data_IF_586962552114
#
_entry.id   IF_586962552114
#
_cell.length_a   1.000
_cell.length_b   1.000
_cell.length_c   1.000
_cell.angle_alpha   90.00
_cell.angle_beta   90.00
_cell.angle_gamma   90.00
#
_symmetry.space_group_name_H-M   'P 1'
#
loop_
_entity.id
_entity.type
_entity.pdbx_description
1 polymer ?
#
# COMPACT_ATOMS: atom_id res chain seq x y z
N UNK A 1 -9.81 -18.10 61.19
CA UNK A 1 -9.91 -19.44 59.93
C UNK A 1 -9.83 -18.43 58.67
N UNK A 2 -8.21 -18.57 58.20
CA UNK A 2 -8.25 -18.03 56.81
C UNK A 2 -8.57 -19.15 55.55
N UNK A 3 -9.72 -18.30 54.98
CA UNK A 3 -10.51 -19.17 53.86
C UNK A 3 -9.29 -19.08 52.91
N UNK A 4 -9.31 -20.52 52.31
CA UNK A 4 -9.01 -20.81 50.82
C UNK A 4 -9.13 -20.23 49.97
N UNK A 5 -8.59 -19.92 48.81
CA UNK A 5 -9.14 -19.18 47.37
C UNK A 5 -9.70 -20.91 46.79
N UNK A 6 -11.26 -20.26 46.76
CA UNK A 6 -11.82 -21.29 44.85
C UNK A 6 -10.58 -21.39 44.02
N UNK A 7 -10.16 -22.49 43.75
CA UNK A 7 -9.40 -22.37 42.21
C UNK A 7 -10.75 -22.72 41.27
N UNK A 8 -10.33 -22.13 40.39
CA UNK A 8 -11.08 -21.69 39.47
C UNK A 8 -10.60 -22.91 38.34
N UNK A 9 -11.39 -23.86 38.30
CA UNK A 9 -10.86 -25.38 37.91
C UNK A 9 -11.20 -24.86 36.38
N UNK A 10 -11.68 -24.07 36.03
CA UNK A 10 -12.30 -23.29 34.03
C UNK A 10 -13.47 -24.94 33.78
N UNK A 11 -14.17 -25.00 34.89
CA UNK A 11 -15.32 -25.80 34.14
C UNK A 11 -15.94 -24.92 33.03
N UNK A 12 -16.18 -24.94 32.45
CA UNK A 12 -17.25 -24.64 30.79
C UNK A 12 -18.70 -24.99 31.89
N UNK A 13 -19.45 -23.78 31.54
CA UNK A 13 -20.97 -24.06 32.10
C UNK A 13 -21.79 -25.63 32.12
N UNK A 14 -22.31 -25.95 33.08
CA UNK A 14 -22.57 -27.37 33.06
C UNK A 14 -23.72 -27.65 31.48
N UNK A 15 -23.86 -26.45 30.82
CA UNK A 15 -24.74 -26.95 29.35
C UNK A 15 -23.30 -27.54 28.18
N UNK A 16 -22.59 -27.03 28.32
CA UNK A 16 -21.38 -27.49 27.55
C UNK A 16 -21.27 -28.94 27.35
N UNK A 17 -21.51 -29.71 29.04
CA UNK A 17 -21.09 -31.03 29.03
C UNK A 17 -21.87 -31.96 28.58
N UNK A 18 -23.45 -31.16 28.74
CA UNK A 18 -24.37 -32.14 27.96
C UNK A 18 -25.00 -32.12 26.44
N UNK A 19 -24.27 -31.04 26.12
CA UNK A 19 -24.77 -30.78 24.29
C UNK A 19 -24.06 -32.46 23.46
N UNK A 20 -24.97 -32.52 22.66
CA UNK A 20 -24.34 -34.00 21.55
C UNK A 20 -23.65 -33.27 20.37
N UNK A 21 -22.89 -33.97 19.77
CA UNK A 21 -21.89 -33.25 18.54
C UNK A 21 -23.09 -32.76 17.43
N UNK A 22 -23.66 -32.67 17.63
CA UNK A 22 -24.76 -31.96 16.40
C UNK A 22 -25.31 -30.23 17.08
N UNK A 23 -25.46 -30.31 18.36
CA UNK A 23 -25.61 -29.00 19.54
C UNK A 23 -24.27 -28.22 19.39
N UNK A 24 -23.28 -28.80 19.51
CA UNK A 24 -21.62 -28.31 19.45
C UNK A 24 -21.57 -27.93 18.26
N UNK A 25 -21.98 -28.61 17.26
CA UNK A 25 -22.07 -28.20 15.90
C UNK A 25 -22.36 -26.76 15.32
N UNK A 26 -23.71 -27.01 16.16
CA UNK A 26 -24.37 -25.84 15.62
C UNK A 26 -24.06 -24.74 16.97
N UNK A 27 -23.69 -24.66 17.96
CA UNK A 27 -23.01 -23.43 18.79
C UNK A 27 -21.76 -22.80 18.18
N UNK A 28 -21.27 -23.77 16.96
CA UNK A 28 -20.07 -23.24 16.29
C UNK A 28 -19.95 -22.59 14.98
N UNK A 29 -21.55 -22.62 14.78
CA UNK A 29 -22.02 -22.36 13.65
C UNK A 29 -21.91 -20.17 13.53
N UNK A 30 -21.25 -19.34 12.78
CA UNK A 30 -21.91 -18.37 12.95
C UNK A 30 -23.04 -17.85 12.69
N UNK A 31 -23.42 -16.91 13.65
CA UNK A 31 -25.36 -16.68 13.72
C UNK A 31 -24.88 -15.20 13.81
N UNK A 32 -26.08 -15.34 12.50
CA UNK A 32 -26.55 -14.16 11.56
C UNK A 32 -27.65 -13.04 11.81
N UNK A 33 -27.39 -12.05 12.38
CA UNK A 33 -28.68 -11.19 12.44
C UNK A 33 -29.13 -10.06 11.67
N UNK A 34 -30.15 -9.71 11.73
CA UNK A 34 -30.18 -8.59 11.22
C UNK A 34 -30.51 -6.73 12.28
N UNK A 35 -29.00 -6.40 11.63
CA UNK A 35 -28.84 -4.80 12.43
C UNK A 35 -29.77 -4.12 11.88
N UNK A 36 -29.91 -2.91 12.41
CA UNK A 36 -30.42 -1.62 11.86
C UNK A 36 -29.19 -0.67 11.28
N UNK A 37 -29.02 -0.05 10.29
CA UNK A 37 -28.10 0.47 9.61
C UNK A 37 -27.71 1.73 10.38
N UNK A 38 -28.42 2.34 11.25
CA UNK A 38 -28.76 3.25 11.91
C UNK A 38 -27.84 3.22 13.31
N UNK A 39 -27.51 1.92 13.80
CA UNK A 39 -26.62 1.46 14.88
C UNK A 39 -25.82 0.86 14.61
N UNK A 40 -24.70 0.99 13.22
CA UNK A 40 -23.70 0.79 12.62
C UNK A 40 -23.07 1.93 12.21
N UNK A 41 -21.99 2.30 13.22
CA UNK A 41 -20.86 3.12 13.16
C UNK A 41 -19.85 2.73 12.06
N UNK A 42 -19.02 3.68 11.21
CA UNK A 42 -17.71 3.51 10.52
C UNK A 42 -16.67 3.09 11.11
N UNK A 43 -15.75 2.67 10.85
CA UNK A 43 -14.49 1.98 11.65
C UNK A 43 -13.03 3.53 11.28
N UNK A 44 -13.16 4.20 12.71
CA UNK A 44 -12.39 5.18 12.06
C UNK A 44 -10.87 5.25 11.86
N UNK A 45 -10.57 5.89 10.82
CA UNK A 45 -9.55 6.27 9.72
C UNK A 45 -9.25 5.18 9.22
N UNK A 46 -10.65 4.43 8.22
CA UNK A 46 -10.52 3.25 7.98
C UNK A 46 -9.96 3.38 6.26
N UNK A 47 -8.48 3.10 5.90
CA UNK A 47 -8.00 3.14 4.43
C UNK A 47 -8.78 2.82 3.40
N UNK A 48 -9.78 2.44 3.86
CA UNK A 48 -9.98 1.53 1.97
C UNK A 48 -11.19 2.57 1.84
N UNK A 49 -11.51 2.97 0.23
CA UNK A 49 -12.32 3.82 0.28
C UNK A 49 -13.46 3.39 -0.49
N UNK A 50 -14.51 3.60 -0.13
CA UNK A 50 -15.97 3.10 -0.88
C UNK A 50 -16.34 4.04 -2.01
N UNK A 51 -15.86 3.35 -2.97
CA UNK A 51 -16.03 4.34 -3.95
C UNK A 51 -17.48 3.94 -4.77
N UNK A 52 -18.04 4.89 -5.61
CA UNK A 52 -19.69 4.89 -6.25
C UNK A 52 -19.38 4.52 -7.44
N UNK A 53 -18.88 3.47 -7.87
CA UNK A 53 -18.71 2.97 -9.49
C UNK A 53 -19.41 2.38 -10.32
N UNK A 54 -19.78 1.86 -11.16
CA UNK A 54 -20.63 1.32 -12.09
C UNK A 54 -21.02 -0.21 -11.14
N UNK A 55 -19.38 -0.73 -10.44
CA UNK A 55 -19.81 -1.65 -9.78
C UNK A 55 -20.59 -1.89 -8.72
N UNK A 56 -20.84 -0.51 -7.91
CA UNK A 56 -21.52 -0.13 -7.00
C UNK A 56 -23.10 -0.75 -7.29
N UNK A 57 -23.25 0.57 -8.45
CA UNK A 57 -24.56 0.16 -8.95
C UNK A 57 -25.08 -1.23 -9.53
N UNK A 58 -24.14 -2.03 -10.03
CA UNK A 58 -24.61 -3.70 -9.79
C UNK A 58 -24.60 -4.16 -8.54
N UNK A 59 -23.93 -3.72 -7.47
CA UNK A 59 -24.51 -4.35 -6.28
C UNK A 59 -25.61 -3.63 -5.63
N UNK A 60 -25.74 -2.55 -6.01
CA UNK A 60 -27.16 -1.75 -5.33
C UNK A 60 -28.38 -2.89 -6.15
N UNK A 61 -28.20 -2.70 -7.25
CA UNK A 61 -29.49 -3.63 -8.02
C UNK A 61 -29.67 -5.64 -7.65
N UNK A 62 -28.47 -5.71 -7.16
CA UNK A 62 -28.25 -7.53 -6.64
C UNK A 62 -28.52 -7.04 -5.01
N UNK A 63 -28.01 -6.22 -4.43
CA UNK A 63 -29.22 -6.15 -3.43
C UNK A 63 -30.56 -5.95 -3.08
N UNK A 64 -31.25 -5.08 -3.87
CA UNK A 64 -32.40 -4.63 -4.15
C UNK A 64 -33.47 -6.19 -4.56
N UNK A 65 -32.87 -6.93 -5.78
CA UNK A 65 -33.34 -8.25 -6.07
C UNK A 65 -33.34 -9.54 -4.95
N UNK A 66 -31.63 -9.80 -4.58
CA UNK A 66 -31.52 -10.72 -3.86
C UNK A 66 -31.19 -10.26 -2.04
N UNK A 67 -31.16 -9.73 -1.58
CA UNK A 67 -30.69 -8.95 -0.53
C UNK A 67 -29.01 -9.37 -0.11
N UNK A 68 -28.29 -9.35 0.83
CA UNK A 68 -26.60 -9.67 1.17
C UNK A 68 -26.92 -10.46 1.54
N UNK A 69 -26.34 -11.17 0.34
CA UNK A 69 -26.47 -13.25 0.44
C UNK A 69 -24.88 -13.07 1.35
N UNK A 70 -23.61 -12.60 1.42
CA UNK A 70 -22.48 -12.70 2.21
C UNK A 70 -22.39 -11.49 3.47
N UNK A 71 -23.04 -11.60 4.78
CA UNK A 71 -23.23 -11.18 5.74
C UNK A 71 -22.02 -10.12 5.95
N UNK A 72 -22.50 -9.07 6.41
CA UNK A 72 -21.16 -7.92 6.48
C UNK A 72 -20.40 -8.79 8.13
N UNK A 73 -19.23 -8.11 8.50
CA UNK A 73 -18.24 -8.19 10.03
C UNK A 73 -18.50 -7.09 10.61
N UNK A 74 -19.39 -7.45 12.30
CA UNK A 74 -19.16 -6.13 12.81
C UNK A 74 -18.66 -6.77 14.06
N UNK A 75 -18.37 -5.60 14.98
CA UNK A 75 -17.43 -5.95 16.40
C UNK A 75 -18.66 -5.02 17.47
N UNK A 76 -19.08 -5.54 18.37
CA UNK A 76 -19.95 -4.68 19.40
C UNK A 76 -18.98 -4.09 20.08
N UNK A 77 -19.29 -2.61 19.90
CA UNK A 77 -18.34 -1.56 21.10
C UNK A 77 -19.22 -1.47 22.31
N UNK A 78 -18.45 -1.12 23.47
CA UNK A 78 -18.53 -0.55 24.87
C UNK A 78 -19.87 0.66 24.92
N UNK A 79 -20.28 1.08 24.16
CA UNK A 79 -21.79 1.66 24.16
C UNK A 79 -22.97 0.68 23.67
N UNK A 80 -22.93 -0.52 23.01
CA UNK A 80 -23.60 -0.88 22.92
C UNK A 80 -24.07 -0.92 21.18
N UNK A 81 -23.31 -0.18 20.54
CA UNK A 81 -23.32 0.71 18.93
C UNK A 81 -22.79 -0.49 18.06
N UNK A 82 -22.65 -0.62 17.15
CA UNK A 82 -21.82 -1.71 16.25
C UNK A 82 -20.67 -0.90 15.80
N UNK A 83 -19.72 -1.25 15.32
CA UNK A 83 -18.57 -0.73 14.06
C UNK A 83 -18.66 -1.79 13.15
N UNK A 84 -18.31 -1.77 12.00
CA UNK A 84 -18.50 -2.31 10.99
C UNK A 84 -16.55 -2.79 10.73
N UNK A 85 -16.28 -4.15 10.59
CA UNK A 85 -15.11 -4.50 10.23
C UNK A 85 -14.64 -4.94 8.84
N UNK A 86 -15.92 -5.32 8.13
CA UNK A 86 -15.72 -5.77 6.96
C UNK A 86 -17.26 -5.76 6.32
N UNK A 87 -17.30 -5.13 5.01
CA UNK A 87 -18.46 -5.56 4.11
C UNK A 87 -18.90 -4.02 3.70
N UNK A 88 -17.60 -3.07 4.00
CA UNK A 88 -18.16 -1.34 3.89
C UNK A 88 -19.00 -1.15 2.36
N UNK A 89 -18.62 -1.60 1.44
CA UNK A 89 -19.67 -2.19 0.12
C UNK A 89 -20.51 -2.46 -0.09
N UNK A 90 -21.26 -3.25 0.75
CA UNK A 90 -22.60 -4.19 1.40
C UNK A 90 -23.23 -3.12 1.87
N UNK A 91 -23.05 -2.48 3.07
CA UNK A 91 -23.46 -1.62 3.92
C UNK A 91 -24.05 -0.97 3.15
N UNK A 92 -22.75 0.11 2.78
CA UNK A 92 -23.47 1.32 1.72
C UNK A 92 -24.59 0.98 0.35
N UNK A 93 -24.26 -0.26 -0.11
CA UNK A 93 -25.18 -0.70 -1.23
C UNK A 93 -26.34 -0.30 -0.55
N UNK A 94 -26.68 -1.44 0.82
CA UNK A 94 -28.30 -1.22 1.45
C UNK A 94 -28.77 0.13 2.22
N UNK A 95 -27.86 1.19 1.95
CA UNK A 95 -28.42 2.03 2.35
C UNK A 95 -28.87 2.48 1.09
N UNK A 96 -27.94 3.11 -0.49
CA UNK A 96 -28.35 3.52 -1.56
C UNK A 96 -29.50 2.48 -1.90
N UNK A 97 -29.98 1.27 -1.94
CA UNK A 97 -30.94 0.55 -1.72
C UNK A 97 -32.10 1.04 -0.54
N UNK A 98 -32.07 1.71 -0.06
CA UNK A 98 -33.14 1.98 1.12
C UNK A 98 -33.72 0.78 2.21
N UNK A 99 -32.85 -0.33 2.05
CA UNK A 99 -33.06 -1.15 3.23
C UNK A 99 -32.69 -0.04 4.92
N UNK A 100 -33.36 -0.53 5.76
CA UNK A 100 -33.04 -0.32 7.31
C UNK A 100 -32.08 -1.73 8.06
N UNK A 101 -32.28 -2.72 7.43
CA UNK A 101 -31.58 -3.38 8.28
C UNK A 101 -30.09 -4.19 7.36
N UNK A 102 -29.13 -4.54 7.77
CA UNK A 102 -28.18 -5.46 7.01
C UNK A 102 -28.01 -6.88 7.79
N UNK A 103 -27.80 -8.27 7.16
CA UNK A 103 -27.07 -9.05 8.02
C UNK A 103 -26.13 -9.25 8.12
N UNK A 104 -25.80 -9.39 9.37
CA UNK A 104 -24.40 -9.56 9.85
C UNK A 104 -24.22 -10.34 10.85
N UNK A 105 -22.38 -10.47 10.98
CA UNK A 105 -21.94 -11.35 11.83
C UNK A 105 -21.20 -11.15 12.82
N UNK A 106 -21.79 -10.75 14.20
CA UNK A 106 -21.38 -10.41 15.16
C UNK A 106 -19.81 -10.97 15.73
N UNK A 107 -18.53 -10.09 15.89
CA UNK A 107 -17.35 -10.92 16.51
C UNK A 107 -16.86 -10.13 17.75
N UNK A 108 -16.65 -10.84 18.73
CA UNK A 108 -16.17 -10.36 19.95
C UNK A 108 -15.01 -9.87 19.48
N UNK A 109 -14.15 -9.17 19.15
CA UNK A 109 -13.03 -8.91 18.60
C UNK A 109 -12.64 -6.83 19.81
N UNK A 110 -11.53 -7.25 20.32
CA UNK A 110 -10.73 -5.93 20.45
C UNK A 110 -10.46 -4.99 19.55
N UNK A 111 -10.24 -4.11 19.77
CA UNK A 111 -9.90 -2.71 18.51
C UNK A 111 -9.16 -3.67 17.61
N UNK A 112 -7.73 -3.27 17.99
CA UNK A 112 -6.46 -4.09 16.91
C UNK A 112 -6.64 -5.32 16.84
N UNK A 113 -7.50 -6.41 16.94
CA UNK A 113 -7.78 -7.71 16.33
C UNK A 113 -8.72 -7.04 15.61
N UNK A 114 -9.55 -6.16 15.60
CA UNK A 114 -10.94 -5.60 14.21
C UNK A 114 -10.17 -5.07 13.19
N UNK A 115 -8.89 -4.44 13.27
CA UNK A 115 -7.57 -3.75 12.44
C UNK A 115 -7.36 -5.05 11.81
N UNK A 116 -6.35 -5.79 12.41
CA UNK A 116 -5.92 -6.43 11.49
C UNK A 116 -6.97 -7.49 10.48
N UNK A 117 -8.24 -8.10 10.98
CA UNK A 117 -8.96 -8.79 10.34
C UNK A 117 -9.66 -7.72 9.14
N UNK A 118 -9.67 -6.31 9.34
CA UNK A 118 -10.16 -5.21 8.39
C UNK A 118 -9.27 -5.29 7.47
N UNK A 119 -8.10 -5.03 7.44
CA UNK A 119 -6.74 -4.98 6.73
C UNK A 119 -6.55 -6.17 5.77
N UNK A 120 -6.68 -7.57 6.59
CA UNK A 120 -6.54 -9.19 5.67
C UNK A 120 -8.04 -8.73 4.57
N UNK A 121 -8.92 -8.56 5.39
CA UNK A 121 -9.84 -8.74 4.26
C UNK A 121 -10.02 -8.09 3.18
N UNK A 122 -9.40 -6.96 2.84
CA UNK A 122 -8.80 -5.86 1.96
C UNK A 122 -7.84 -6.22 1.48
N UNK A 123 -7.06 -6.75 1.59
CA UNK A 123 -5.90 -7.15 0.85
C UNK A 123 -5.91 -8.04 -0.22
N UNK A 124 -6.90 -9.20 0.13
CA UNK A 124 -6.88 -9.57 -0.80
C UNK A 124 -7.46 -9.44 -2.15
N UNK A 125 -7.92 -7.76 -2.63
CA UNK A 125 -8.50 -7.72 -3.60
C UNK A 125 -7.45 -7.10 -4.78
N UNK A 126 -8.17 -7.49 -6.09
CA UNK A 126 -7.12 -7.27 -7.47
C UNK A 126 -6.66 -5.95 -7.20
N UNK A 127 -7.42 -4.97 -7.04
CA UNK A 127 -6.94 -3.46 -6.74
C UNK A 127 -7.27 -2.79 -5.99
N UNK A 128 -5.85 -2.52 -4.98
CA UNK A 128 -5.73 -1.67 -4.14
C UNK A 128 -4.67 -0.57 -4.39
N UNK A 129 -5.07 0.57 -4.24
CA UNK A 129 -4.57 2.15 -3.76
C UNK A 129 -3.11 2.11 -3.41
N UNK A 130 -2.27 2.94 -3.96
CA UNK A 130 -0.83 2.53 -3.17
C UNK A 130 -0.95 3.78 -1.66
N UNK A 131 -2.34 4.43 -1.81
CA UNK A 131 -2.41 5.04 -0.43
C UNK A 131 -2.97 3.96 0.47
N UNK A 132 -4.08 3.38 -0.25
CA UNK A 132 -4.51 2.26 0.93
C UNK A 132 -3.65 1.20 0.76
N UNK A 133 -2.74 0.76 0.95
CA UNK A 133 -2.06 -0.21 1.06
C UNK A 133 -1.23 0.37 2.26
N UNK A 134 -0.48 1.82 2.17
CA UNK A 134 0.27 2.49 2.55
C UNK A 134 -0.36 3.13 4.32
N UNK A 135 -1.47 3.16 4.39
CA UNK A 135 -2.53 3.46 5.43
C UNK A 135 -2.98 2.06 6.43
N UNK A 136 -2.85 1.14 5.45
CA UNK A 136 -3.44 -0.09 6.10
C UNK A 136 -2.05 -1.25 6.65
N UNK A 137 -0.86 -1.25 5.99
CA UNK A 137 0.30 -1.67 6.29
C UNK A 137 0.71 -0.79 7.83
N UNK A 138 0.48 0.58 7.95
CA UNK A 138 0.95 1.43 8.91
C UNK A 138 -0.10 0.99 10.27
N UNK A 139 -1.38 0.82 9.72
CA UNK A 139 -2.49 0.19 10.85
C UNK A 139 -2.40 -0.98 11.49
N UNK A 140 -1.60 -1.82 10.43
CA UNK A 140 -1.67 -3.33 10.87
C UNK A 140 -0.50 -3.12 11.62
N UNK A 141 0.69 -2.55 11.00
CA UNK A 141 1.84 -3.21 12.05
C UNK A 141 1.80 -2.16 13.64
N UNK A 142 0.94 -1.07 13.50
CA UNK A 142 0.30 -0.75 14.77
C UNK A 142 -0.17 -1.21 15.90
N UNK A 143 -1.38 -1.93 15.51
CA UNK A 143 -2.50 -2.93 15.92
C UNK A 143 -1.30 -4.07 16.33
N UNK A 144 -0.69 -4.24 15.26
CA UNK A 144 0.11 -5.93 15.61
C UNK A 144 1.18 -5.13 17.45
N UNK A 145 1.74 -4.23 17.29
CA UNK A 145 2.43 -3.34 18.15
C UNK A 145 1.89 -3.41 19.53
N UNK A 146 0.65 -3.46 19.73
CA UNK A 146 -0.06 -2.88 20.84
C UNK A 146 -0.92 -4.13 21.65
N UNK A 147 -0.83 -5.81 20.49
CA UNK A 147 -1.38 -7.08 20.93
C UNK A 147 -0.67 -7.36 22.74
N UNK A 148 -1.39 -8.11 23.25
CA UNK A 148 -0.60 -8.44 24.54
C UNK A 148 0.50 -10.25 23.91
N UNK A 149 1.26 -10.02 24.33
CA UNK A 149 2.45 -11.09 24.05
C UNK A 149 3.22 -11.20 23.68
N UNK A 150 3.50 -9.77 23.23
CA UNK A 150 4.64 -8.67 22.51
C UNK A 150 5.90 -9.28 23.33
N UNK A 151 7.16 -10.05 22.77
CA UNK A 151 8.12 -10.14 24.23
C UNK A 151 8.47 -8.13 24.14
N UNK A 152 8.77 -7.96 25.57
CA UNK A 152 9.47 -6.91 25.56
C UNK A 152 10.92 -7.00 25.89
N UNK A 153 12.02 -6.01 25.30
CA UNK A 153 13.46 -6.34 25.54
C UNK A 153 14.06 -7.02 26.85
N UNK A 154 12.67 -7.01 28.10
CA UNK A 154 13.53 -7.74 29.16
C UNK A 154 12.43 -9.51 29.18
N UNK A 155 11.91 -9.89 28.46
CA UNK A 155 11.35 -10.63 28.39
C UNK A 155 11.66 -11.64 27.09
N UNK A 156 13.14 -11.25 26.81
CA UNK A 156 13.56 -12.06 25.74
C UNK A 156 14.20 -13.72 26.02
N UNK A 157 13.29 -14.48 25.99
CA UNK A 157 14.26 -16.02 26.39
C UNK A 157 15.29 -16.35 24.79
N UNK A 158 16.27 -16.82 25.51
CA UNK A 158 17.46 -17.37 23.92
C UNK A 158 16.95 -17.91 23.27
N UNK A 159 15.88 -18.70 23.00
CA UNK A 159 15.78 -19.97 22.13
C UNK A 159 14.30 -19.29 21.50
N UNK A 160 14.37 -18.89 20.63
CA UNK A 160 13.21 -18.17 19.97
C UNK A 160 13.52 -17.35 18.88
N UNK A 161 13.58 -17.42 17.32
CA UNK A 161 13.65 -16.41 16.21
C UNK A 161 12.20 -16.22 16.68
N UNK A 162 11.72 -15.32 17.04
CA UNK A 162 10.80 -14.07 17.03
C UNK A 162 10.86 -13.32 15.80
N UNK A 163 9.96 -13.67 14.76
CA UNK A 163 9.65 -12.54 13.67
C UNK A 163 9.47 -11.36 14.11
N UNK A 164 9.44 -10.59 13.75
CA UNK A 164 9.36 -8.81 13.87
C UNK A 164 7.99 -8.78 13.80
N UNK A 165 7.21 -7.55 13.55
CA UNK A 165 5.79 -7.54 13.25
C UNK A 165 5.70 -7.43 11.68
N UNK A 166 6.48 -6.66 11.20
CA UNK A 166 6.81 -6.41 9.79
C UNK A 166 7.19 -7.42 9.15
N UNK A 167 8.04 -9.11 9.57
CA UNK A 167 8.48 -9.91 8.59
C UNK A 167 6.91 -11.07 8.83
N UNK A 168 6.55 -11.07 10.18
CA UNK A 168 4.95 -11.84 10.41
C UNK A 168 4.20 -10.73 8.90
N UNK A 169 3.96 -9.90 8.98
CA UNK A 169 3.37 -9.00 7.68
C UNK A 169 3.45 -9.40 6.14
N UNK A 170 4.78 -9.47 6.15
CA UNK A 170 5.82 -9.52 4.65
C UNK A 170 4.96 -10.87 4.58
N UNK A 171 5.10 -12.06 5.77
CA UNK A 171 4.64 -13.09 4.95
C UNK A 171 3.48 -13.41 4.36
N UNK A 172 2.39 -12.19 5.53
CA UNK A 172 0.80 -12.72 5.31
C UNK A 172 0.56 -12.20 3.97
N UNK A 173 1.48 -10.73 3.34
CA UNK A 173 0.72 -10.07 2.64
C UNK A 173 1.67 -10.45 1.10
N UNK A 174 2.52 -11.61 0.99
CA UNK A 174 3.41 -11.87 -0.05
C UNK A 174 4.44 -10.50 -0.32
N UNK A 175 4.33 -9.52 -0.37
CA UNK A 175 5.60 -8.49 -0.31
C UNK A 175 6.30 -8.50 0.96
N UNK A 176 7.44 -7.72 0.05
CA UNK A 176 8.76 -8.31 0.81
C UNK A 176 8.59 -6.57 2.34
N UNK A 177 9.23 -6.66 2.89
CA UNK A 177 9.75 -6.23 4.37
C UNK A 177 9.87 -4.54 3.70
N UNK A 178 11.00 -4.54 3.09
CA UNK A 178 11.40 -3.40 1.95
C UNK A 178 10.11 -2.84 1.23
N UNK A 179 9.85 -3.61 0.63
CA UNK A 179 8.37 -2.42 0.07
C UNK A 179 7.34 -2.10 1.00
N UNK A 180 7.10 -3.16 1.78
CA UNK A 180 6.32 -2.65 3.33
C UNK A 180 6.64 -1.30 3.67
N UNK A 181 8.27 -1.15 4.29
CA UNK A 181 8.15 0.02 4.68
C UNK A 181 8.25 1.30 3.84
N UNK A 182 8.41 1.14 2.32
CA UNK A 182 8.44 1.68 1.16
C UNK A 182 6.94 2.90 1.32
N UNK A 183 6.06 1.66 1.01
CA UNK A 183 4.42 1.84 0.86
C UNK A 183 4.09 2.63 2.55
N UNK A 184 4.23 2.48 3.64
CA UNK A 184 4.61 2.68 4.54
C UNK A 184 4.99 4.20 5.09
N UNK A 185 5.66 5.18 4.07
CA UNK A 185 6.67 5.69 4.15
C UNK A 185 5.62 6.73 3.53
N UNK A 186 5.23 6.55 2.28
CA UNK A 186 4.15 7.31 1.46
C UNK A 186 3.07 7.75 2.69
N UNK A 187 2.69 7.17 4.07
CA UNK A 187 2.03 8.39 4.45
C UNK A 187 2.41 9.60 4.95
N UNK A 188 3.63 9.86 5.02
CA UNK A 188 4.25 11.31 5.00
C UNK A 188 3.81 12.05 4.05
N UNK A 189 3.71 11.70 2.72
CA UNK A 189 3.09 12.70 1.91
C UNK A 189 2.01 13.81 2.17
N UNK A 190 1.69 15.12 1.57
CA UNK A 190 0.70 15.25 1.46
C UNK A 190 -0.52 14.91 0.49
N UNK A 191 -1.93 15.13 0.93
CA UNK A 191 -2.85 14.76 0.49
C UNK A 191 -2.72 14.79 -1.15
N UNK A 192 -2.36 16.02 -1.55
CA UNK A 192 -2.18 16.12 -3.30
C UNK A 192 -0.91 15.17 -3.60
N UNK A 193 0.10 15.57 -3.10
CA UNK A 193 1.02 14.21 -3.87
C UNK A 193 1.00 12.88 -3.45
N UNK A 194 0.29 12.76 -2.33
CA UNK A 194 -0.34 10.77 -2.59
C UNK A 194 -1.58 10.96 -3.64
N UNK A 195 -2.82 11.60 -3.91
CA UNK A 195 -3.37 11.48 -4.74
C UNK A 195 -2.21 11.37 -6.21
N UNK A 196 -1.35 12.22 -6.47
CA UNK A 196 -0.22 12.04 -7.92
C UNK A 196 0.16 10.05 -8.11
N UNK A 197 0.43 9.44 -6.70
CA UNK A 197 1.00 8.81 -6.68
C UNK A 197 -0.27 7.53 -6.83
N UNK A 198 -1.79 7.54 -6.58
CA UNK A 198 -2.45 6.82 -6.88
C UNK A 198 -3.53 6.86 -8.25
N UNK A 199 -3.15 7.75 -8.61
CA UNK A 199 -3.14 8.35 -10.48
C UNK A 199 -2.69 8.04 -10.94
N UNK A 200 -1.21 7.67 -10.66
CA UNK A 200 0.04 6.96 -11.17
C UNK A 200 0.81 7.76 -12.06
N UNK A 201 0.56 9.09 -11.52
CA UNK A 201 1.17 10.02 -11.95
C UNK A 201 3.10 10.08 -11.30
N UNK A 202 2.68 10.32 -10.14
CA UNK A 202 4.15 9.68 -9.27
C UNK A 202 4.37 8.47 -8.79
N UNK A 203 5.81 7.54 -9.76
CA UNK A 203 5.65 6.68 -9.44
C UNK A 203 5.94 6.16 -7.83
N UNK A 204 5.96 4.56 -7.42
CA UNK A 204 6.30 4.68 -5.55
C UNK A 204 7.63 4.70 -5.66
N UNK A 205 8.62 4.91 -6.53
CA UNK A 205 10.12 5.16 -6.02
C UNK A 205 10.46 6.66 -5.94
N UNK A 206 10.23 7.37 -6.76
CA UNK A 206 10.53 8.84 -6.52
C UNK A 206 9.14 8.96 -5.01
N UNK A 207 8.20 8.92 -5.16
CA UNK A 207 7.06 9.03 -4.00
C UNK A 207 7.74 8.99 -2.64
N UNK A 208 8.80 7.77 -2.75
CA UNK A 208 9.15 6.84 -1.24
C UNK A 208 9.98 8.78 -0.92
N UNK A 209 11.48 9.04 -2.29
CA UNK A 209 12.19 10.11 -2.13
C UNK A 209 11.82 11.50 -1.49
N UNK A 210 10.40 12.02 -1.92
CA UNK A 210 9.53 12.91 -2.00
C UNK A 210 8.73 12.67 -0.55
N UNK A 211 8.97 11.85 -0.06
CA UNK A 211 8.26 11.82 1.62
C UNK A 211 9.27 12.01 2.31
N UNK A 212 10.50 12.43 2.55
CA UNK A 212 11.54 12.77 3.28
C UNK A 212 11.43 14.61 3.47
N UNK A 213 10.81 14.76 2.16
CA UNK A 213 10.63 16.51 2.33
C UNK A 213 9.62 17.16 3.74
N UNK A 214 10.16 18.43 3.67
CA UNK A 214 8.98 19.18 4.55
C UNK A 214 7.56 19.51 4.45
N UNK A 215 6.86 19.44 4.68
CA UNK A 215 5.21 19.66 4.18
C UNK A 215 5.35 21.22 3.90
N UNK A 216 5.96 22.50 3.83
CA UNK A 216 5.98 23.10 2.96
C UNK A 216 6.50 23.04 1.56
N UNK A 217 7.93 22.58 1.64
CA UNK A 217 8.70 21.94 0.47
C UNK A 217 8.27 21.13 -0.69
N UNK A 218 7.10 19.90 0.47
CA UNK A 218 6.11 19.10 -0.16
C UNK A 218 4.84 20.07 -1.21
N UNK A 219 4.56 21.27 -0.47
CA UNK A 219 3.55 22.02 -0.77
C UNK A 219 4.11 22.89 -2.43
N UNK A 220 5.32 23.27 -2.46
CA UNK A 220 5.82 23.97 -3.57
C UNK A 220 6.33 23.37 -4.18
N UNK A 221 6.77 22.33 -3.99
CA UNK A 221 6.65 20.77 -5.04
C UNK A 221 5.63 20.52 -6.01
N UNK A 222 4.18 20.40 -5.22
CA UNK A 222 2.82 19.89 -5.66
C UNK A 222 3.00 20.99 -6.70
N UNK A 223 2.64 22.74 -5.99
CA UNK A 223 2.47 23.80 -7.00
C UNK A 223 3.31 23.87 -8.38
N UNK A 224 4.83 23.34 -8.23
CA UNK A 224 5.26 23.21 -9.14
C UNK A 224 5.36 22.46 -10.34
N UNK A 225 4.56 21.53 -9.68
CA UNK A 225 4.19 19.96 -10.54
C UNK A 225 2.78 20.72 -11.63
N UNK A 226 2.13 21.74 -10.51
CA UNK A 226 0.72 22.18 -11.08
C UNK A 226 1.05 22.76 -12.43
N UNK A 227 2.32 23.94 -12.16
CA UNK A 227 2.57 24.52 -13.33
C UNK A 227 3.30 24.38 -14.65
N UNK A 228 4.51 23.41 -13.97
CA UNK A 228 5.20 22.77 -15.47
C UNK A 228 4.15 21.13 -16.32
N UNK A 229 3.12 20.45 -15.54
CA UNK A 229 2.15 19.66 -15.31
C UNK A 229 3.08 18.66 -16.02
N UNK A 230 4.68 18.27 -15.44
CA UNK A 230 5.93 17.29 -15.30
C UNK A 230 5.68 16.88 -13.69
N UNK A 231 5.62 15.51 -13.70
CA UNK A 231 6.17 14.70 -12.70
C UNK A 231 7.80 14.69 -12.09
N UNK A 232 8.24 14.73 -10.96
CA UNK A 232 9.64 14.66 -10.59
C UNK A 232 10.40 13.18 -11.24
N UNK A 233 11.07 12.85 -11.97
CA UNK A 233 11.84 11.60 -12.23
C UNK A 233 12.06 10.55 -10.75
N UNK A 234 12.89 9.77 -10.70
CA UNK A 234 13.65 9.19 -9.74
C UNK A 234 14.70 9.93 -9.33
N UNK A 235 15.83 10.24 -9.97
CA UNK A 235 16.80 11.22 -9.76
C UNK A 235 16.72 12.69 -9.35
N UNK A 236 15.48 13.33 -9.88
CA UNK A 236 15.54 14.23 -9.75
C UNK A 236 14.37 14.51 -7.73
N UNK A 237 14.01 12.96 -7.98
CA UNK A 237 13.11 12.75 -6.46
C UNK A 237 14.54 12.90 -4.98
N UNK A 238 15.36 12.43 -5.59
CA UNK A 238 17.00 11.97 -5.07
C UNK A 238 17.65 13.61 -4.34
N UNK A 239 17.75 14.53 -5.99
CA UNK A 239 17.99 15.58 -5.55
C UNK A 239 17.31 16.88 -4.97
N UNK A 240 16.09 16.58 -4.57
CA UNK A 240 15.04 17.46 -4.11
C UNK A 240 15.33 16.82 -2.61
N UNK A 241 15.13 15.76 -2.03
CA UNK A 241 15.63 15.02 -1.18
C UNK A 241 17.13 15.54 -0.32
N UNK A 242 18.22 15.64 -1.73
CA UNK A 242 19.31 15.82 -0.59
C UNK A 242 19.68 17.50 -0.44
N UNK A 243 18.81 18.13 -1.67
CA UNK A 243 19.10 19.32 -1.14
C UNK A 243 17.92 20.11 0.14
N UNK A 244 16.78 19.11 0.29
CA UNK A 244 16.51 19.12 1.47
C UNK A 244 16.78 19.17 3.13
N UNK A 245 17.80 17.86 2.46
CA UNK A 245 18.59 17.30 4.21
C UNK A 245 19.64 18.60 4.29
N UNK A 246 20.27 18.96 3.53
CA UNK A 246 21.06 20.29 3.49
C UNK A 246 20.36 21.74 3.97
N UNK A 247 19.40 22.12 4.19
CA UNK A 247 18.32 22.72 4.57
C UNK A 247 18.19 23.87 3.21
N UNK A 248 18.41 23.72 1.99
CA UNK A 248 19.10 24.36 0.69
C UNK A 248 17.45 24.67 0.00
N UNK A 249 16.78 23.75 -0.21
CA UNK A 249 15.69 23.75 -0.86
C UNK A 249 14.88 24.71 -0.73
N UNK A 250 14.54 25.92 -1.48
CA UNK A 250 13.61 26.95 -2.09
C UNK A 250 13.11 26.34 -3.52
N UNK A 251 11.96 27.15 -3.51
CA UNK A 251 10.86 27.11 -4.67
C UNK A 251 11.39 27.08 -5.85
N UNK A 252 12.26 27.76 -6.16
CA UNK A 252 13.33 28.23 -7.28
C UNK A 252 14.33 26.93 -7.25
N UNK A 253 15.08 26.44 -6.54
CA UNK A 253 15.76 25.27 -6.46
C UNK A 253 14.58 24.22 -6.98
N UNK A 254 13.47 23.98 -6.36
CA UNK A 254 13.05 22.96 -7.00
C UNK A 254 12.07 23.46 -8.09
N UNK A 255 11.74 24.37 -9.23
CA UNK A 255 11.85 24.66 -10.29
C UNK A 255 12.68 24.42 -10.98
N UNK A 256 14.44 24.64 -10.96
CA UNK A 256 15.28 24.30 -11.53
C UNK A 256 15.57 22.74 -11.95
N UNK A 257 15.24 22.27 -10.89
CA UNK A 257 15.55 20.77 -11.08
C UNK A 257 14.63 20.25 -11.69
N UNK A 258 13.02 20.52 -11.60
CA UNK A 258 12.23 20.05 -12.13
C UNK A 258 11.66 20.60 -13.55
N UNK A 259 12.73 21.73 -14.12
CA UNK A 259 13.13 22.08 -15.64
C UNK A 259 14.77 20.84 -16.12
N UNK A 260 15.07 20.59 -15.23
CA UNK A 260 16.53 19.61 -15.74
C UNK A 260 16.13 18.56 -16.65
N UNK A 261 16.42 18.16 -17.83
CA UNK A 261 16.23 17.00 -18.53
C UNK A 261 15.86 15.60 -18.20
N UNK A 262 15.00 15.32 -18.45
CA UNK A 262 14.65 13.84 -17.58
C UNK A 262 15.82 12.43 -18.64
N UNK A 263 16.44 11.30 -17.69
CA UNK A 263 17.49 11.04 -18.68
C UNK A 263 16.73 10.12 -19.75
N UNK A 264 15.37 9.52 -19.55
CA UNK A 264 14.31 9.38 -21.00
C UNK A 264 14.10 9.62 -21.57
N UNK A 265 14.47 11.50 -21.63
CA UNK A 265 14.33 12.39 -22.54
C UNK A 265 16.04 12.38 -23.63
N UNK A 266 16.76 12.17 -22.89
CA UNK A 266 18.08 12.06 -24.16
C UNK A 266 18.14 10.96 -24.90
N UNK A 267 18.16 11.59 -26.27
CA UNK A 267 18.64 10.31 -27.26
C UNK A 267 19.78 9.48 -26.82
N UNK A 268 19.07 8.11 -26.96
CA UNK A 268 20.44 7.28 -26.40
C UNK A 268 20.14 6.29 -28.30
N UNK A 269 21.46 6.27 -28.58
CA UNK A 269 21.23 4.91 -29.56
C UNK A 269 21.88 3.91 -28.81
N UNK A 270 21.01 2.71 -28.62
CA UNK A 270 21.35 1.23 -28.32
C UNK A 270 21.71 0.43 -28.83
N UNK A 271 22.97 0.22 -29.04
CA UNK A 271 23.83 -1.00 -30.01
C UNK A 271 23.94 -2.00 -29.14
N UNK A 272 23.46 -3.24 -29.32
CA UNK A 272 23.67 -4.48 -28.45
C UNK A 272 25.20 -4.77 -28.66
N UNK A 273 25.72 -5.47 -27.74
CA UNK A 273 26.91 -5.44 -27.57
C UNK A 273 27.74 -6.82 -28.44
N UNK A 274 26.75 -7.35 -28.56
CA UNK A 274 27.30 -8.68 -29.69
C UNK A 274 27.08 -8.57 -30.80
N UNK A 275 26.66 -7.79 -31.46
CA UNK A 275 26.20 -7.06 -32.47
C UNK A 275 27.42 -6.25 -33.11
N UNK A 276 28.07 -5.09 -32.23
CA UNK A 276 28.65 -4.59 -32.44
C UNK A 276 30.18 -5.08 -32.53
N UNK A 277 30.33 -5.87 -32.10
CA UNK A 277 31.19 -7.14 -31.56
C UNK A 277 32.03 -7.54 -32.77
N UNK A 278 31.10 -7.60 -33.47
CA UNK A 278 31.82 -8.66 -34.77
C UNK A 278 32.57 -7.44 -35.58
N UNK A 279 32.42 -6.31 -35.64
CA UNK A 279 33.05 -5.14 -36.53
C UNK A 279 34.30 -4.59 -35.47
N UNK A 280 34.47 -4.76 -34.31
CA UNK A 280 35.15 -4.25 -33.62
C UNK A 280 36.96 -5.34 -33.55
N UNK A 281 37.65 -5.19 -33.68
CA UNK A 281 39.31 -5.72 -33.31
C UNK A 281 39.09 -6.61 -32.02
N UNK A 282 39.45 -7.90 -31.87
CA UNK A 282 39.42 -8.65 -30.87
C UNK A 282 40.91 -7.77 -29.72
N UNK A 283 41.54 -6.55 -30.47
CA UNK A 283 42.39 -6.08 -29.60
C UNK A 283 41.93 -5.05 -29.13
N UNK A 284 40.65 -4.13 -28.92
CA UNK A 284 40.30 -3.51 -28.49
C UNK A 284 39.54 -3.89 -27.34
N UNK A 285 39.94 -3.46 -26.19
CA UNK A 285 39.10 -3.36 -24.42
C UNK A 285 37.64 -3.08 -24.73
N UNK A 286 36.78 -3.69 -23.44
CA UNK A 286 35.55 -3.11 -23.60
C UNK A 286 35.52 -2.13 -23.36
N UNK A 287 36.22 -1.32 -22.18
CA UNK A 287 36.05 0.08 -22.28
C UNK A 287 36.55 1.10 -23.03
N UNK A 288 37.06 0.34 -24.65
CA UNK A 288 37.54 1.37 -25.44
C UNK A 288 36.22 1.02 -26.45
N UNK A 289 35.48 0.60 -26.67
CA UNK A 289 34.68 -0.30 -27.60
C UNK A 289 34.00 1.09 -27.95
N UNK A 290 33.48 2.16 -27.27
CA UNK A 290 32.47 3.47 -27.37
C UNK A 290 33.52 4.84 -28.57
N UNK A 291 34.44 4.69 -27.57
CA UNK A 291 35.42 5.65 -28.47
C UNK A 291 36.14 4.88 -29.90
N UNK A 292 36.18 3.51 -29.63
CA UNK A 292 35.95 2.70 -31.52
C UNK A 292 35.08 3.13 -31.90
N UNK A 293 33.85 3.10 -31.42
CA UNK A 293 32.36 3.25 -32.77
C UNK A 293 32.67 4.35 -33.01
N UNK A 294 32.65 5.49 -32.25
CA UNK A 294 32.86 7.02 -32.61
C UNK A 294 33.56 7.09 -33.27
N UNK A 295 35.31 7.02 -33.41
CA UNK A 295 36.00 6.88 -34.30
C UNK A 295 35.80 6.34 -35.92
N UNK A 296 35.10 5.10 -35.67
CA UNK A 296 34.87 4.58 -37.06
C UNK A 296 33.39 5.41 -37.74
N UNK A 297 32.32 6.07 -37.09
CA UNK A 297 31.57 6.84 -37.50
C UNK A 297 32.06 7.74 -37.92
N UNK A 298 32.77 8.73 -37.35
CA UNK A 298 33.93 9.78 -38.23
C UNK A 298 34.36 9.18 -39.16
N UNK A 299 35.34 8.42 -39.69
CA UNK A 299 35.97 8.01 -40.72
C UNK A 299 34.74 7.68 -41.73
N UNK A 300 33.77 6.87 -41.53
CA UNK A 300 32.74 6.53 -42.74
C UNK A 300 32.14 8.20 -42.83
N UNK A 301 31.74 8.96 -41.99
CA UNK A 301 31.21 10.07 -42.60
C UNK A 301 31.98 10.97 -43.44
N UNK A 302 33.93 10.79 -43.09
CA UNK A 302 34.46 11.76 -44.15
C UNK A 302 34.23 10.93 -45.20
N UNK A 303 33.93 9.98 -45.58
CA UNK A 303 34.45 8.64 -46.50
C UNK A 303 32.99 9.41 -47.69
N UNK A 304 31.95 9.54 -46.48
CA UNK A 304 30.67 9.88 -47.94
C UNK A 304 30.83 11.37 -47.86
N UNK A 305 31.21 12.51 -47.19
CA UNK A 305 31.88 13.54 -47.67
C UNK A 305 32.90 13.64 -48.83
N UNK A 306 33.53 13.08 -49.01
CA UNK A 306 34.72 12.71 -50.04
C UNK A 306 34.13 11.97 -51.34
N UNK A 307 33.29 11.04 -51.09
CA UNK A 307 32.16 10.39 -52.31
C UNK A 307 31.45 11.50 -52.83
N UNK A 308 30.95 12.71 -51.78
CA UNK A 308 29.63 13.55 -52.46
C UNK A 308 30.14 14.87 -52.98
N UNK A 309 32.14 14.94 -53.00
CA UNK A 309 32.78 16.25 -53.20
C UNK A 309 33.36 15.90 -54.51
N UNK A 310 33.58 14.30 -54.91
CA UNK A 310 34.18 14.07 -56.45
C UNK A 310 33.05 13.57 -57.44
N UNK A 311 31.74 13.59 -56.42
CA UNK A 311 30.67 12.86 -57.68
C UNK A 311 29.64 14.58 -58.34
N UNK A 312 30.32 15.55 -57.97
CA UNK A 312 30.60 17.55 -58.64
C UNK A 312 31.43 18.09 -59.48
#
# INVERSE_FOLDING_TARGET
MKERPLIDLGMTGYDELFMNDAERREATLPKIYNIPLSEIDDFPDHPFQVRLDEDMDQLVESVKERGVITPITLRQKMDGRYEIVSGHRRRKACELAGLATVPAEIKELTRDEAIILMVESNLQRSTILPSEKAFSYKMRLEAMKRLPGRPTKENVSPVGTHLRSDEILAQTVGDSRNQINRYIRLTELIPDLLAMVDEGRIALRPAVELSYLGKLEQQDLAAAIGLSLATPSHTQAIKLRTFSKEGKLSPAVIESIMCEEKPNQKEKINIKYAEARKYIPSSVPYEQTGAYILKALEYYHRHLERQRGDAR
#
